data_IF_559132182449
#
_entry.id   IF_559132182449
#
_cell.length_a   1.000
_cell.length_b   1.000
_cell.length_c   1.000
_cell.angle_alpha   90.00
_cell.angle_beta   90.00
_cell.angle_gamma   90.00
#
_symmetry.space_group_name_H-M   'P 1'
#
loop_
_entity.id
_entity.type
_entity.pdbx_description
1 polymer ?
#
# COMPACT_ATOMS: atom_id res chain seq x y z
N UNK A 1 34.56 -12.20 0.49
CA UNK A 1 33.74 -12.39 -0.72
C UNK A 1 32.34 -12.16 -0.85
N UNK A 2 31.94 -10.99 -1.27
CA UNK A 2 30.63 -10.52 -1.17
C UNK A 2 29.39 -12.33 -2.07
N UNK A 3 28.34 -11.86 -1.56
CA UNK A 3 27.79 -13.18 -1.53
C UNK A 3 27.14 -11.81 -3.58
N UNK A 4 25.65 -13.11 -4.23
CA UNK A 4 25.55 -12.26 -5.53
C UNK A 4 24.79 -11.33 -4.95
N UNK A 5 23.55 -11.46 -3.91
CA UNK A 5 22.68 -10.08 -3.58
C UNK A 5 24.03 -8.95 -3.11
N UNK A 6 24.73 -9.31 -2.49
CA UNK A 6 25.50 -8.11 -1.60
C UNK A 6 26.13 -7.38 -3.22
N UNK A 7 26.26 -8.08 -3.84
CA UNK A 7 26.88 -8.00 -5.50
C UNK A 7 25.88 -6.66 -6.07
N UNK A 8 24.88 -7.15 -6.14
CA UNK A 8 23.76 -6.64 -6.79
C UNK A 8 23.97 -4.92 -5.82
N UNK A 9 23.13 -5.05 -4.77
CA UNK A 9 23.29 -3.96 -3.77
C UNK A 9 24.63 -3.10 -4.00
N UNK A 10 26.05 -3.10 -4.18
CA UNK A 10 26.78 -2.75 -4.71
C UNK A 10 26.49 -2.15 -6.10
N UNK A 11 26.45 -2.68 -7.04
CA UNK A 11 25.85 -2.23 -8.51
C UNK A 11 24.70 -1.41 -8.38
N UNK A 12 23.78 -1.06 -7.55
CA UNK A 12 22.67 0.07 -7.51
C UNK A 12 23.52 0.75 -7.31
N UNK A 13 24.25 0.81 -5.99
CA UNK A 13 24.99 2.01 -5.09
C UNK A 13 26.35 2.62 -6.05
N UNK A 14 26.39 1.74 -7.21
CA UNK A 14 27.49 2.34 -7.85
C UNK A 14 26.48 3.55 -8.84
N UNK A 15 25.23 2.93 -9.33
CA UNK A 15 24.43 3.84 -10.15
C UNK A 15 24.13 4.84 -9.32
N UNK A 16 23.62 5.11 -8.49
CA UNK A 16 23.16 6.28 -7.58
C UNK A 16 24.29 7.40 -7.32
N UNK A 17 25.62 6.88 -7.35
CA UNK A 17 26.66 7.39 -7.04
C UNK A 17 27.53 8.08 -8.20
N UNK A 18 26.79 7.53 -9.61
CA UNK A 18 27.00 7.93 -10.92
C UNK A 18 25.71 9.41 -10.94
N UNK A 19 24.80 8.90 -10.72
CA UNK A 19 23.34 9.87 -10.27
C UNK A 19 23.89 11.03 -9.39
N UNK A 20 24.44 10.88 -8.48
CA UNK A 20 24.96 12.23 -7.82
C UNK A 20 26.00 12.89 -8.13
N UNK A 21 26.99 12.48 -9.04
CA UNK A 21 27.64 13.36 -9.56
C UNK A 21 27.53 14.20 -10.56
N UNK A 22 26.43 13.49 -11.73
CA UNK A 22 26.11 14.31 -12.59
C UNK A 22 24.67 15.15 -12.07
N UNK A 23 23.54 14.74 -11.23
CA UNK A 23 22.82 15.91 -10.79
C UNK A 23 23.06 16.99 -9.74
N UNK A 24 24.11 16.84 -8.76
CA UNK A 24 24.75 17.66 -7.76
C UNK A 24 26.03 17.85 -7.76
N UNK A 25 26.62 17.45 -8.67
CA UNK A 25 27.90 17.65 -8.87
C UNK A 25 29.00 17.62 -8.00
N UNK A 26 28.56 16.11 -6.98
CA UNK A 26 29.93 15.79 -6.49
C UNK A 26 30.78 14.99 -6.56
N UNK A 27 31.79 15.09 -6.00
CA UNK A 27 32.93 14.42 -6.14
C UNK A 27 32.99 12.96 -5.46
N UNK A 28 33.90 12.22 -5.81
CA UNK A 28 34.03 10.86 -5.07
C UNK A 28 34.27 11.14 -3.47
N UNK A 29 35.45 11.94 -3.49
CA UNK A 29 36.41 12.88 -1.89
C UNK A 29 34.47 13.09 -1.06
N UNK A 30 34.19 14.15 -1.93
CA UNK A 30 32.66 14.85 -0.86
C UNK A 30 31.78 14.10 -0.34
N UNK A 31 31.32 12.48 -1.23
CA UNK A 31 30.66 11.28 -0.55
C UNK A 31 31.69 10.88 -0.01
N UNK A 32 32.43 10.36 0.26
CA UNK A 32 33.47 9.61 1.14
C UNK A 32 33.35 10.45 2.61
N UNK A 33 33.23 12.02 2.60
CA UNK A 33 33.55 12.73 3.33
C UNK A 33 31.73 12.31 4.42
N UNK A 34 31.33 12.46 3.77
CA UNK A 34 29.72 12.50 4.01
C UNK A 34 29.52 11.10 4.66
N UNK A 35 30.12 9.64 3.97
CA UNK A 35 30.10 8.85 4.53
C UNK A 35 31.22 8.34 5.41
N UNK A 36 31.97 8.84 6.05
CA UNK A 36 32.76 9.02 7.03
C UNK A 36 33.99 8.06 6.67
N UNK A 37 34.22 7.28 5.18
CA UNK A 37 35.10 6.10 4.53
C UNK A 37 36.29 6.74 4.18
N UNK A 38 37.03 6.06 4.06
CA UNK A 38 38.14 6.44 3.14
C UNK A 38 37.26 6.00 1.32
N UNK A 39 37.88 6.64 0.47
CA UNK A 39 38.40 6.21 -0.66
C UNK A 39 38.23 4.58 -1.30
N UNK A 40 39.66 3.99 -0.78
CA UNK A 40 40.11 3.00 -1.04
C UNK A 40 38.91 1.94 -0.62
N UNK A 41 38.15 2.18 0.70
CA UNK A 41 37.23 1.41 1.22
C UNK A 41 35.84 1.52 0.40
N UNK A 42 35.46 2.53 -0.59
CA UNK A 42 34.55 2.95 -1.01
C UNK A 42 34.87 1.83 -2.61
N UNK A 43 35.86 2.04 -2.91
CA UNK A 43 36.44 0.77 -3.96
C UNK A 43 36.22 -0.02 -3.62
N UNK A 44 36.70 -1.04 -2.70
CA UNK A 44 36.76 -2.18 -2.24
C UNK A 44 34.68 -2.48 -2.19
N UNK A 45 34.17 -1.48 -1.44
CA UNK A 45 32.54 -2.12 -1.76
C UNK A 45 32.24 -2.01 -3.31
N UNK A 46 32.37 -0.86 -4.40
CA UNK A 46 31.57 -1.18 -5.51
C UNK A 46 31.98 -1.80 -6.38
N UNK A 47 33.71 -2.61 -6.08
CA UNK A 47 34.34 -3.63 -6.55
C UNK A 47 33.79 -4.79 -6.48
N UNK A 48 33.16 -4.94 -5.13
CA UNK A 48 32.67 -6.50 -4.69
C UNK A 48 33.94 -7.10 -4.03
N UNK A 49 34.60 -6.41 -3.40
CA UNK A 49 35.48 -6.94 -2.57
C UNK A 49 35.41 -6.93 -0.92
N UNK A 50 34.66 -6.18 -0.65
CA UNK A 50 34.31 -5.90 0.90
C UNK A 50 32.73 -5.69 0.70
N UNK A 51 31.54 -6.47 1.80
CA UNK A 51 29.86 -5.59 1.50
C UNK A 51 29.98 -4.23 2.38
N UNK A 52 29.16 -3.77 1.98
CA UNK A 52 29.20 -2.46 2.99
C UNK A 52 28.66 -2.76 4.45
N UNK A 53 28.60 -1.87 4.88
CA UNK A 53 28.18 -1.57 6.06
C UNK A 53 27.05 -1.06 6.52
N UNK A 54 25.90 -0.98 7.96
CA UNK A 54 24.70 -0.89 7.55
C UNK A 54 24.80 0.29 8.05
N UNK A 55 26.01 1.41 8.81
CA UNK A 55 26.05 2.44 8.84
C UNK A 55 26.19 3.64 7.60
N UNK A 56 26.73 2.79 6.65
CA UNK A 56 27.42 3.29 5.94
C UNK A 56 26.06 3.00 4.42
N UNK A 57 25.48 2.06 4.45
CA UNK A 57 24.23 2.19 4.01
C UNK A 57 23.00 3.21 4.29
N UNK A 58 23.09 3.17 5.52
CA UNK A 58 21.71 4.50 5.98
C UNK A 58 22.23 5.63 5.77
N UNK A 59 23.62 6.54 5.91
CA UNK A 59 24.44 7.30 5.58
C UNK A 59 24.51 7.46 3.99
N UNK A 60 24.26 7.04 3.15
CA UNK A 60 24.20 6.39 1.55
C UNK A 60 22.68 6.60 0.99
N UNK A 61 21.58 5.93 1.84
CA UNK A 61 20.08 6.28 1.61
C UNK A 61 19.60 7.78 1.90
N UNK A 62 20.39 8.17 2.98
CA UNK A 62 20.09 9.41 3.40
C UNK A 62 20.74 10.48 2.25
N UNK A 63 21.99 10.35 2.04
CA UNK A 63 22.54 11.24 0.99
C UNK A 63 21.75 11.33 -0.27
N UNK A 64 21.15 10.35 -0.71
CA UNK A 64 20.87 9.88 -2.54
C UNK A 64 18.82 10.30 -1.86
N UNK A 65 18.54 10.60 -0.39
CA UNK A 65 17.24 10.92 -0.51
C UNK A 65 16.18 9.72 -0.80
N UNK A 66 16.90 8.31 -1.13
CA UNK A 66 15.76 7.33 -1.02
C UNK A 66 15.80 6.60 -0.01
N UNK A 67 15.17 5.47 0.37
CA UNK A 67 15.05 4.69 0.98
C UNK A 67 15.74 3.52 1.31
N UNK A 68 16.46 3.00 2.60
CA UNK A 68 17.25 1.78 2.37
C UNK A 68 16.47 0.65 1.94
N UNK A 69 14.91 0.60 1.92
CA UNK A 69 14.54 -0.62 1.09
C UNK A 69 14.74 -0.50 -0.32
N UNK A 70 14.31 0.48 -0.75
CA UNK A 70 14.93 0.62 -2.29
C UNK A 70 16.63 -0.04 -2.43
N UNK A 71 17.31 0.27 -1.90
CA UNK A 71 18.52 -0.12 -2.30
C UNK A 71 18.96 -1.78 -2.05
N UNK A 72 18.31 -2.17 -0.64
CA UNK A 72 18.35 -3.24 -0.39
C UNK A 72 17.21 -4.61 -1.09
N UNK A 73 16.14 -4.15 -2.03
CA UNK A 73 15.32 -5.02 -2.70
C UNK A 73 15.15 -6.51 -1.69
N UNK A 74 15.07 -6.56 -1.07
CA UNK A 74 14.49 -7.84 -0.30
C UNK A 74 15.11 -7.68 0.96
N UNK A 75 13.44 -8.64 1.87
CA UNK A 75 13.10 -8.58 3.19
C UNK A 75 13.85 -9.20 3.92
N UNK A 76 14.65 -10.51 2.96
CA UNK A 76 15.76 -11.90 3.35
C UNK A 76 16.92 -11.35 3.83
N UNK A 77 17.27 -10.83 2.86
CA UNK A 77 18.90 -9.99 2.93
C UNK A 77 19.05 -9.33 4.06
N UNK A 78 18.06 -8.62 4.47
CA UNK A 78 18.05 -8.22 5.78
C UNK A 78 17.95 -8.95 7.19
N UNK A 79 17.44 -10.05 6.54
CA UNK A 79 17.41 -10.57 7.76
C UNK A 79 18.61 -11.55 7.99
N UNK A 80 19.18 -12.08 7.09
CA UNK A 80 20.58 -12.95 7.20
C UNK A 80 21.41 -11.70 7.56
N UNK A 81 21.57 -10.53 7.64
CA UNK A 81 22.16 -9.54 7.93
C UNK A 81 22.16 -9.48 9.74
N UNK A 82 21.38 -9.92 10.35
CA UNK A 82 20.94 -9.93 11.84
C UNK A 82 20.47 -10.38 12.60
N UNK A 83 20.79 -11.55 12.81
CA UNK A 83 20.38 -13.27 13.63
C UNK A 83 20.38 -12.34 15.08
N UNK A 84 20.91 -12.00 15.69
CA UNK A 84 20.65 -11.60 17.38
C UNK A 84 21.37 -10.40 17.71
N UNK A 85 20.48 -9.22 17.76
CA UNK A 85 19.97 -8.30 18.90
C UNK A 85 18.60 -8.09 19.24
N UNK A 86 17.70 -9.03 18.85
CA UNK A 86 16.56 -8.64 19.26
C UNK A 86 15.92 -8.84 20.96
N UNK A 87 16.36 -7.71 21.87
CA UNK A 87 15.82 -7.61 23.09
C UNK A 87 15.47 -6.62 23.65
N UNK A 88 14.62 -5.48 22.46
CA UNK A 88 14.43 -4.35 23.16
C UNK A 88 12.93 -4.60 23.03
N UNK A 89 11.95 -3.96 23.75
CA UNK A 89 10.49 -4.38 23.79
C UNK A 89 9.56 -3.30 22.95
N UNK A 90 10.99 -2.32 23.06
CA UNK A 90 10.55 -0.99 22.43
C UNK A 90 10.83 -1.09 20.59
N UNK A 91 11.81 -1.59 20.55
CA UNK A 91 11.96 -2.23 19.06
C UNK A 91 10.77 -3.13 18.06
N UNK A 92 10.36 -4.40 19.32
CA UNK A 92 9.14 -4.80 18.80
C UNK A 92 7.99 -3.69 18.24
N UNK A 93 7.62 -3.13 19.14
CA UNK A 93 6.81 -2.04 18.58
C UNK A 93 7.18 -1.20 17.27
N UNK A 94 8.41 -1.09 17.47
CA UNK A 94 8.85 -0.08 16.24
C UNK A 94 8.98 -1.04 15.01
N UNK A 95 9.61 -2.10 15.10
CA UNK A 95 9.27 -3.52 13.97
C UNK A 95 8.00 -3.25 13.70
N UNK A 96 6.80 -3.73 14.72
CA UNK A 96 5.82 -3.97 14.43
C UNK A 96 4.55 -2.67 13.66
N UNK A 97 5.32 -1.23 14.47
CA UNK A 97 5.12 -0.06 13.44
C UNK A 97 5.61 -0.13 12.08
N UNK A 98 6.97 -0.85 11.96
CA UNK A 98 8.10 -0.15 10.74
C UNK A 98 7.52 -1.62 10.31
N UNK A 99 7.00 -2.71 10.08
CA UNK A 99 6.52 -3.70 9.58
C UNK A 99 5.31 -3.70 9.06
N UNK A 100 4.50 -2.72 9.31
CA UNK A 100 3.08 -2.16 8.12
C UNK A 100 4.10 -1.83 6.88
N UNK A 101 5.47 -1.80 6.62
CA UNK A 101 5.62 -2.52 5.13
C UNK A 101 5.54 -3.53 4.31
N UNK A 102 4.75 -4.09 4.40
CA UNK A 102 4.09 -4.50 3.14
C UNK A 102 2.51 -4.55 2.88
N UNK A 103 2.40 -3.86 1.75
CA UNK A 103 1.28 -3.87 1.07
C UNK A 103 0.49 -4.64 1.28
N UNK A 104 -0.02 -5.73 1.37
CA UNK A 104 -0.65 -6.84 1.74
C UNK A 104 -0.98 -6.81 3.46
N UNK A 105 0.24 -6.54 4.43
CA UNK A 105 -0.25 -6.11 5.92
C UNK A 105 -1.61 -5.52 6.18
N UNK A 106 -1.40 -3.91 5.46
CA UNK A 106 -2.51 -3.20 5.85
C UNK A 106 -4.18 -3.90 5.29
N UNK A 107 -3.92 -4.06 3.86
CA UNK A 107 -5.46 -4.79 3.68
C UNK A 107 -5.45 -5.97 4.29
N UNK A 108 -4.81 -7.02 5.25
CA UNK A 108 -5.17 -8.48 6.11
C UNK A 108 -5.46 -7.87 7.21
N UNK A 109 -4.75 -6.90 7.80
CA UNK A 109 -5.22 -6.03 9.17
C UNK A 109 -7.05 -5.36 9.63
N UNK A 110 -6.78 -4.65 7.90
CA UNK A 110 -7.95 -3.77 7.55
C UNK A 110 -9.30 -4.95 7.48
N UNK A 111 -9.34 -6.25 7.34
CA UNK A 111 -10.03 -7.21 6.68
C UNK A 111 -9.96 -7.86 7.79
N UNK A 112 -9.33 -8.42 8.85
CA UNK A 112 -9.37 -9.07 10.02
C UNK A 112 -10.62 -8.35 10.72
N UNK A 113 -10.34 -6.31 10.64
CA UNK A 113 -10.98 -5.61 11.37
C UNK A 113 -12.48 -5.54 11.42
N UNK A 114 -12.52 -5.59 9.72
CA UNK A 114 -14.12 -5.81 9.30
C UNK A 114 -14.66 -7.15 9.78
N UNK A 115 -13.89 -8.01 9.68
CA UNK A 115 -14.27 -9.66 10.09
C UNK A 115 -14.88 -9.62 11.50
N UNK A 116 -14.09 -8.84 12.36
CA UNK A 116 -14.23 -8.89 13.71
C UNK A 116 -15.31 -7.78 14.07
N UNK A 117 -16.13 -6.73 13.20
CA UNK A 117 -17.22 -5.61 13.01
C UNK A 117 -18.34 -6.43 12.79
N UNK A 118 -18.15 -7.93 11.71
CA UNK A 118 -19.48 -7.93 11.31
C UNK A 118 -19.46 -9.22 12.46
N UNK A 119 -18.61 -9.95 12.71
CA UNK A 119 -19.02 -10.94 14.09
C UNK A 119 -19.64 -10.03 15.55
N UNK A 120 -19.31 -8.96 15.71
CA UNK A 120 -20.03 -7.56 16.63
C UNK A 120 -21.16 -7.62 16.75
N UNK A 121 -21.72 -7.32 14.85
CA UNK A 121 -22.52 -7.01 14.20
C UNK A 121 -23.97 -7.61 14.10
N UNK A 122 -23.99 -8.90 14.68
CA UNK A 122 -24.28 -10.17 14.16
C UNK A 122 -26.38 -10.19 14.99
N UNK A 123 -26.22 -9.26 15.70
CA UNK A 123 -27.83 -8.98 15.99
C UNK A 123 -28.28 -8.08 15.59
N UNK A 124 -27.54 -7.03 14.65
CA UNK A 124 -28.24 -6.13 13.90
C UNK A 124 -28.00 -6.18 12.50
N UNK A 125 -28.51 -6.55 11.78
CA UNK A 125 -28.93 -7.66 10.78
C UNK A 125 -29.31 -6.21 9.70
N UNK A 126 -28.91 -5.18 9.72
CA UNK A 126 -28.78 -3.91 8.60
C UNK A 126 -27.51 -3.53 8.77
N UNK A 127 -26.90 -3.19 10.13
CA UNK A 127 -25.69 -3.11 9.76
C UNK A 127 -24.74 -4.11 9.65
N UNK A 128 -24.97 -5.28 9.86
CA UNK A 128 -24.71 -6.35 9.52
C UNK A 128 -24.61 -6.51 7.95
N UNK A 129 -25.44 -6.54 7.25
CA UNK A 129 -25.10 -6.61 5.91
C UNK A 129 -24.44 -5.46 5.42
N UNK A 130 -24.41 -4.32 5.84
CA UNK A 130 -23.15 -3.13 5.44
C UNK A 130 -22.03 -3.60 5.57
N UNK A 131 -21.62 -3.93 6.70
CA UNK A 131 -20.11 -4.53 7.40
C UNK A 131 -19.78 -5.57 6.22
N UNK A 132 -21.10 -6.41 5.81
CA UNK A 132 -20.64 -7.84 4.69
C UNK A 132 -20.52 -7.28 3.60
N UNK A 133 -20.60 -5.92 3.29
CA UNK A 133 -20.55 -5.64 1.77
C UNK A 133 -18.93 -5.13 1.74
N UNK A 134 -18.64 -4.83 2.72
CA UNK A 134 -17.32 -4.54 2.68
C UNK A 134 -16.33 -5.86 3.09
N UNK A 135 -16.88 -6.59 3.91
CA UNK A 135 -15.83 -7.90 4.13
C UNK A 135 -15.85 -8.69 2.67
N UNK A 136 -16.64 -8.76 1.67
CA UNK A 136 -16.81 -9.52 1.07
C UNK A 136 -15.86 -8.92 -0.76
N UNK A 137 -15.46 -7.21 -0.16
CA UNK A 137 -14.95 -5.97 -1.47
C UNK A 137 -13.26 -6.97 -0.84
N UNK A 138 -13.36 -6.66 0.42
CA UNK A 138 -11.71 -7.01 0.92
C UNK A 138 -11.90 -8.23 0.67
N UNK A 139 -12.35 -9.19 1.43
CA UNK A 139 -11.46 -10.05 1.15
C UNK A 139 -11.32 -10.50 -0.39
N UNK A 140 -11.88 -9.81 -1.73
CA UNK A 140 -11.46 -9.96 -3.18
C UNK A 140 -10.43 -9.15 -3.30
N UNK A 141 -10.05 -8.27 -2.17
CA UNK A 141 -9.03 -7.13 -2.22
C UNK A 141 -7.77 -8.20 -2.45
N UNK A 142 -7.61 -9.09 -1.00
CA UNK A 142 -6.61 -9.57 -0.61
C UNK A 142 -6.41 -10.95 -1.41
N UNK A 143 -7.22 -11.72 -2.22
CA UNK A 143 -7.65 -12.32 -2.97
C UNK A 143 -6.74 -11.55 -4.16
N UNK A 144 -6.68 -10.80 -4.80
CA UNK A 144 -6.58 -10.08 -5.92
C UNK A 144 -5.08 -9.65 -5.98
N UNK A 145 -4.65 -8.98 -4.43
CA UNK A 145 -3.36 -8.66 -4.37
C UNK A 145 -2.42 -9.87 -4.32
N UNK A 146 -2.66 -11.29 -3.72
CA UNK A 146 -1.86 -12.65 -3.88
C UNK A 146 -1.89 -12.63 -5.26
N UNK A 147 -2.64 -12.66 -5.81
CA UNK A 147 -2.81 -12.77 -7.35
C UNK A 147 -2.03 -11.85 -8.35
N UNK A 148 -1.86 -10.52 -8.05
CA UNK A 148 -0.88 -9.47 -8.12
C UNK A 148 0.52 -10.03 -8.24
N UNK A 149 0.80 -10.66 -6.92
CA UNK A 149 2.03 -10.03 -6.52
C UNK A 149 2.82 -11.57 -7.05
N UNK A 150 1.95 -12.78 -7.56
CA UNK A 150 2.41 -14.35 -7.37
C UNK A 150 2.27 -14.45 -9.05
N UNK A 151 1.02 -13.81 -9.74
CA UNK A 151 0.78 -14.52 -10.76
C UNK A 151 1.22 -13.19 -12.16
N UNK A 152 0.62 -12.13 -11.74
CA UNK A 152 0.17 -11.04 -12.34
C UNK A 152 1.84 -10.43 -13.51
N UNK A 153 2.40 -9.35 -11.75
CA UNK A 153 3.44 -9.46 -11.62
C UNK A 153 5.22 -10.23 -12.33
N UNK A 154 4.89 -11.08 -11.70
CA UNK A 154 6.24 -11.88 -12.38
C UNK A 154 6.37 -12.11 -14.02
N UNK A 155 4.25 -12.39 -14.55
CA UNK A 155 4.41 -12.18 -16.04
C UNK A 155 4.22 -10.89 -16.35
N UNK A 156 4.82 -9.85 -15.86
CA UNK A 156 4.53 -8.16 -16.63
C UNK A 156 5.74 -8.11 -17.12
N UNK A 157 5.89 -7.69 -18.43
CA UNK A 157 7.41 -7.27 -18.76
C UNK A 157 8.42 -6.14 -18.17
N UNK A 158 7.26 -4.99 -17.53
CA UNK A 158 7.67 -3.75 -16.73
C UNK A 158 6.68 -3.20 -16.31
N UNK A 159 7.35 -2.28 -15.22
CA UNK A 159 6.96 -1.75 -14.35
C UNK A 159 5.17 -0.66 -14.83
N UNK A 160 5.07 -0.21 -15.95
CA UNK A 160 4.02 0.23 -16.33
C UNK A 160 2.75 -1.07 -16.51
N UNK A 161 3.24 -2.03 -16.92
CA UNK A 161 2.32 -3.15 -16.70
C UNK A 161 2.05 -3.79 -15.59
N UNK A 162 2.79 -3.77 -14.82
CA UNK A 162 2.51 -4.14 -13.21
C UNK A 162 1.75 -2.66 -12.67
N UNK A 163 2.01 -1.75 -12.63
CA UNK A 163 0.96 -0.74 -12.27
C UNK A 163 -0.51 -0.30 -12.92
N UNK A 164 -0.32 -0.89 -14.16
CA UNK A 164 -1.63 -0.94 -15.24
C UNK A 164 -2.84 -2.36 -14.37
N UNK A 165 -2.18 -3.31 -14.08
CA UNK A 165 -2.77 -4.56 -13.45
C UNK A 165 -3.20 -4.25 -12.28
N UNK A 166 -2.31 -3.64 -11.24
CA UNK A 166 -2.64 -3.25 -9.85
C UNK A 166 -3.73 -1.79 -9.59
N UNK A 167 -3.49 -0.73 -10.45
CA UNK A 167 -4.57 0.03 -10.61
C UNK A 167 -5.78 -0.48 -10.94
N UNK A 168 -6.05 -1.56 -12.09
CA UNK A 168 -7.05 -1.42 -12.67
C UNK A 168 -7.96 -2.79 -11.89
N UNK A 169 -7.05 -3.90 -11.15
CA UNK A 169 -7.75 -4.23 -10.24
C UNK A 169 -8.06 -3.01 -8.78
N UNK A 170 -7.52 -2.67 -8.63
CA UNK A 170 -8.00 -1.54 -7.30
C UNK A 170 -9.28 -1.10 -8.24
N UNK A 171 -9.68 -0.26 -8.97
CA UNK A 171 -10.40 0.07 -9.85
C UNK A 171 -11.63 -0.16 -9.76
N UNK A 172 -11.43 -1.83 -10.11
CA UNK A 172 -12.65 -3.03 -10.53
C UNK A 172 -13.15 -2.81 -9.27
N UNK A 173 -12.23 -3.13 -7.85
CA UNK A 173 -13.11 -3.26 -6.71
C UNK A 173 -13.74 -2.15 -6.33
N UNK A 174 -12.89 -1.03 -6.14
CA UNK A 174 -13.68 0.02 -6.07
C UNK A 174 -15.18 0.18 -6.14
N UNK A 175 -15.36 0.10 -7.69
CA UNK A 175 -16.20 0.13 -8.45
C UNK A 175 -17.53 -1.14 -8.09
N UNK A 176 -16.80 -2.07 -7.55
CA UNK A 176 -17.91 -2.96 -7.20
C UNK A 176 -18.04 -2.58 -5.69
N UNK A 177 -17.50 -2.23 -4.96
CA UNK A 177 -18.08 -1.29 -3.99
C UNK A 177 -19.04 -0.26 -4.01
N UNK A 178 -18.99 0.22 -4.86
CA UNK A 178 -20.09 2.11 -5.04
C UNK A 178 -20.85 1.00 -5.00
N UNK A 179 -21.04 0.17 -6.30
CA UNK A 179 -22.16 -1.02 -6.73
C UNK A 179 -22.80 -1.66 -5.91
N UNK A 180 -22.38 -2.21 -4.88
CA UNK A 180 -22.76 -2.69 -4.24
C UNK A 180 -23.56 -2.41 -2.50
N UNK A 181 -22.64 -1.22 -2.55
CA UNK A 181 -23.65 0.15 -2.15
C UNK A 181 -24.82 1.00 -2.64
N UNK A 182 -24.31 0.84 -3.72
CA UNK A 182 -25.93 1.54 -4.33
C UNK A 182 -27.40 0.63 -4.30
N UNK A 183 -26.98 -0.87 -4.61
CA UNK A 183 -27.69 -1.80 -4.66
C UNK A 183 -27.99 -2.27 -3.54
N UNK A 184 -27.24 -1.55 -2.74
CA UNK A 184 -27.15 -2.06 -0.85
C UNK A 184 -29.07 -3.05 -0.40
N UNK A 185 -29.83 -2.66 -0.83
CA UNK A 185 -30.96 -3.13 -0.29
C UNK A 185 -31.20 -4.56 -1.12
N UNK A 186 -30.61 -4.34 -2.06
CA UNK A 186 -31.24 -5.71 -3.26
C UNK A 186 -30.26 -6.77 -2.16
N UNK A 187 -28.82 -6.54 -1.97
CA UNK A 187 -27.90 -7.46 -1.59
C UNK A 187 -28.53 -7.95 -0.35
N UNK A 188 -29.07 -7.29 0.33
CA UNK A 188 -29.40 -7.46 1.83
C UNK A 188 -31.07 -8.02 2.05
N UNK A 189 -31.40 -7.91 1.09
CA UNK A 189 -33.29 -8.54 0.61
C UNK A 189 -32.51 -10.30 0.27
N UNK A 190 -31.76 -10.46 -0.66
CA UNK A 190 -31.02 -11.77 -1.18
C UNK A 190 -30.55 -12.42 -0.12
N UNK A 191 -29.42 -11.74 0.71
CA UNK A 191 -28.97 -11.85 1.69
C UNK A 191 -29.60 -13.31 3.18
N UNK A 192 -30.87 -12.20 3.49
CA UNK A 192 -31.48 -12.67 3.85
C UNK A 192 -32.95 -13.43 4.19
N UNK A 193 -33.10 -13.22 2.50
CA UNK A 193 -34.36 -13.54 1.77
C UNK A 193 -35.61 -13.47 2.19
N UNK A 194 -35.76 -11.78 2.62
CA UNK A 194 -36.58 -11.28 3.32
C UNK A 194 -36.86 -11.33 4.51
N UNK A 195 -36.35 -11.87 5.50
CA UNK A 195 -36.87 -12.39 6.58
C UNK A 195 -36.77 -11.32 7.65
N UNK A 196 -35.80 -10.57 7.27
CA UNK A 196 -36.01 -9.31 8.51
C UNK A 196 -35.67 -7.75 7.76
N UNK A 197 -37.09 -7.73 8.61
CA UNK A 197 -37.31 -6.03 8.24
C UNK A 197 -36.52 -4.97 8.73
N UNK A 198 -35.36 -4.98 9.70
CA UNK A 198 -34.49 -3.92 9.92
C UNK A 198 -33.65 -3.98 8.87
N UNK A 199 -33.30 -4.60 7.73
CA UNK A 199 -32.61 -4.34 6.40
C UNK A 199 -33.66 -3.33 5.66
N UNK A 200 -34.56 -3.39 5.58
CA UNK A 200 -35.27 -1.92 5.08
C UNK A 200 -34.75 -0.93 5.64
N UNK A 201 -34.49 -0.36 6.87
CA UNK A 201 -34.27 0.49 7.82
C UNK A 201 -33.44 1.25 7.12
N UNK A 202 -33.34 2.52 6.70
CA UNK A 202 -32.44 3.48 6.29
C UNK A 202 -31.26 3.63 7.78
N UNK A 203 -30.22 3.60 6.79
CA UNK A 203 -28.51 3.94 8.17
C UNK A 203 -28.36 4.93 7.23
N UNK A 204 -27.93 5.79 8.80
CA UNK A 204 -27.23 7.16 8.64
C UNK A 204 -26.34 7.12 7.74
N UNK A 205 -25.71 5.97 7.94
CA UNK A 205 -24.16 6.11 7.54
C UNK A 205 -23.61 5.45 5.83
N UNK A 206 -25.26 5.16 5.34
CA UNK A 206 -25.64 4.70 3.91
C UNK A 206 -25.01 6.03 2.87
N UNK A 207 -25.33 7.32 2.73
CA UNK A 207 -24.69 8.37 2.38
C UNK A 207 -23.27 8.30 2.08
N UNK A 208 -22.55 8.81 3.63
CA UNK A 208 -21.29 8.91 4.23
C UNK A 208 -20.29 7.97 3.06
N UNK A 209 -20.94 6.71 3.42
CA UNK A 209 -19.80 5.74 3.31
C UNK A 209 -19.85 5.51 2.01
N UNK A 210 -21.04 6.01 0.69
CA UNK A 210 -21.39 5.95 -0.80
C UNK A 210 -20.46 6.97 -0.87
N UNK A 211 -20.15 8.23 -0.08
CA UNK A 211 -19.32 9.30 -0.77
C UNK A 211 -17.54 8.81 -0.83
N UNK A 212 -17.59 8.15 0.46
CA UNK A 212 -15.74 7.40 1.03
C UNK A 212 -15.66 6.26 -0.45
N UNK A 213 -16.72 5.91 -0.65
CA UNK A 213 -16.07 4.54 -1.98
C UNK A 213 -16.25 5.64 -3.32
N UNK A 214 -17.28 6.44 -3.31
CA UNK A 214 -16.86 7.52 -4.69
C UNK A 214 -15.60 7.96 -4.88
N UNK A 215 -14.63 8.49 -3.41
CA UNK A 215 -13.34 8.86 -3.26
C UNK A 215 -12.55 7.74 -3.98
N UNK A 216 -12.90 6.28 -3.13
CA UNK A 216 -11.91 5.55 -3.55
C UNK A 216 -11.63 5.49 -5.02
N UNK A 217 -12.72 5.15 -5.84
CA UNK A 217 -13.16 5.07 -7.74
C UNK A 217 -11.97 6.16 -7.88
N UNK A 218 -12.10 7.47 -7.22
CA UNK A 218 -11.56 8.41 -7.94
C UNK A 218 -10.00 8.73 -8.17
N UNK A 219 -9.72 8.13 -6.99
CA UNK A 219 -7.92 8.10 -6.39
C UNK A 219 -7.61 7.20 -7.06
N UNK A 220 -8.49 5.84 -7.35
CA UNK A 220 -7.87 4.20 -8.26
C UNK A 220 -8.06 4.75 -9.82
N UNK A 221 -9.39 5.55 -10.38
CA UNK A 221 -9.06 6.04 -12.10
C UNK A 221 -8.00 7.00 -11.79
N UNK A 222 -7.97 7.79 -11.20
CA UNK A 222 -6.70 9.05 -11.31
C UNK A 222 -5.41 8.35 -11.08
N UNK A 223 -5.18 7.27 -10.49
CA UNK A 223 -3.54 6.68 -10.43
C UNK A 223 -3.22 6.24 -11.54
N UNK A 224 -4.48 5.16 -12.14
CA UNK A 224 -4.64 4.73 -13.30
C UNK A 224 -3.96 5.74 -14.44
N UNK A 225 -5.04 6.93 -14.82
CA UNK A 225 -4.89 7.56 -15.59
C UNK A 225 -3.63 8.18 -15.64
N UNK A 226 -3.01 8.56 -14.55
CA UNK A 226 -1.45 9.13 -14.12
C UNK A 226 -0.39 8.04 -14.86
N UNK A 227 -0.49 6.89 -14.43
CA UNK A 227 -0.01 6.22 -14.68
C UNK A 227 0.43 6.24 -16.28
N UNK A 228 -0.71 5.97 -16.90
CA UNK A 228 -0.84 6.39 -18.52
C UNK A 228 -0.27 7.55 -19.38
N UNK A 229 -0.21 8.93 -18.16
CA UNK A 229 0.19 9.51 -19.11
C UNK A 229 1.21 9.87 -18.34
N UNK A 230 2.01 9.20 -17.62
CA UNK A 230 3.35 9.13 -17.54
C UNK A 230 4.60 8.46 -18.29
N UNK A 231 3.21 7.31 -19.42
CA UNK A 231 3.81 6.27 -19.86
C UNK A 231 3.41 6.76 -21.69
N UNK A 232 2.96 7.80 -21.93
CA UNK A 232 2.53 8.40 -23.64
C UNK A 232 3.40 7.84 -24.38
N UNK A 233 5.03 7.91 -23.94
CA UNK A 233 5.81 7.12 -24.72
C UNK A 233 5.81 5.89 -25.56
N UNK A 234 4.83 4.88 -24.81
CA UNK A 234 4.75 3.72 -24.45
C UNK A 234 3.25 3.73 -25.41
N UNK A 235 2.54 4.15 -25.19
CA UNK A 235 1.30 4.45 -26.05
C UNK A 235 1.51 5.32 -27.72
N UNK A 236 2.46 4.93 -28.23
CA UNK A 236 3.47 5.73 -29.25
C UNK A 236 2.91 7.29 -29.41
N UNK A 237 3.03 7.97 -28.65
CA UNK A 237 3.07 9.48 -28.28
C UNK A 237 4.80 9.29 -28.63
N UNK A 238 5.07 10.70 -29.40
CA UNK A 238 6.80 10.79 -29.61
C UNK A 238 7.21 11.67 -28.20
N UNK A 239 8.19 10.81 -27.94
CA UNK A 239 9.16 10.84 -26.91
C UNK A 239 9.64 12.16 -26.38
N UNK A 240 9.98 13.31 -27.21
CA UNK A 240 10.08 14.87 -27.08
C UNK A 240 8.61 15.50 -26.07
N UNK A 241 7.74 14.81 -26.90
CA UNK A 241 5.99 15.60 -26.09
C UNK A 241 5.96 14.66 -25.06
N UNK A 242 6.16 13.38 -24.86
CA UNK A 242 5.82 12.35 -23.37
C UNK A 242 6.57 13.10 -22.21
N UNK A 243 8.14 13.21 -22.69
CA UNK A 243 9.08 13.83 -22.01
C UNK A 243 8.27 14.51 -20.33
N UNK A 244 7.35 15.78 -20.58
CA UNK A 244 6.67 16.77 -19.85
C UNK A 244 5.89 16.06 -18.96
N UNK A 245 6.09 14.76 -19.49
CA UNK A 245 4.68 14.05 -18.08
C UNK A 245 5.26 13.43 -17.14
N UNK A 246 7.12 12.71 -17.57
CA UNK A 246 7.33 11.54 -16.91
C UNK A 246 7.66 12.24 -15.61
N UNK A 247 7.39 13.01 -14.57
CA UNK A 247 7.97 13.85 -13.59
C UNK A 247 5.83 13.85 -12.89
N UNK A 248 5.26 13.49 -13.40
CA UNK A 248 3.52 13.55 -13.02
C UNK A 248 3.43 12.28 -12.36
N UNK A 249 3.69 11.95 -11.37
CA UNK A 249 4.01 11.03 -9.53
C UNK A 249 3.25 11.19 -8.66
N UNK A 250 2.08 12.07 -8.73
CA UNK A 250 1.21 12.33 -7.32
C UNK A 250 0.71 11.14 -6.95
N UNK A 251 -0.29 10.74 -7.79
CA UNK A 251 -1.01 9.73 -7.17
C UNK A 251 -0.32 7.89 -7.17
N UNK A 252 0.77 8.15 -7.77
CA UNK A 252 1.96 7.12 -8.07
C UNK A 252 2.42 7.20 -6.46
N UNK A 253 3.35 8.62 -6.20
CA UNK A 253 4.24 8.38 -4.81
C UNK A 253 3.15 8.10 -3.30
N UNK A 254 1.38 9.13 -3.65
CA UNK A 254 1.23 9.00 -2.08
C UNK A 254 -0.30 8.32 -2.49
N UNK A 255 -0.34 7.15 -3.43
CA UNK A 255 -1.31 6.14 -3.85
C UNK A 255 -2.22 5.42 -2.51
N UNK A 256 -1.09 4.57 -2.01
CA UNK A 256 -1.12 4.40 -0.39
C UNK A 256 -1.62 5.00 0.59
N UNK A 257 -1.20 6.05 0.93
CA UNK A 257 -2.13 7.40 1.85
C UNK A 257 -3.44 7.61 1.74
N UNK A 258 -3.40 8.21 0.43
CA UNK A 258 -4.85 8.51 -0.57
C UNK A 258 -5.99 7.61 0.14
N UNK A 259 -5.14 6.43 -0.52
CA UNK A 259 -6.30 5.52 0.26
C UNK A 259 -6.46 5.20 1.34
N UNK A 260 -5.56 4.91 2.23
CA UNK A 260 -5.72 4.75 3.86
C UNK A 260 -6.65 6.33 4.07
N UNK A 261 -6.67 7.42 3.95
CA UNK A 261 -7.77 7.92 4.52
C UNK A 261 -9.17 7.28 4.53
N UNK A 262 -9.64 7.45 3.32
CA UNK A 262 -11.20 7.12 3.56
C UNK A 262 -11.64 5.33 3.66
N UNK A 263 -10.65 4.57 3.65
CA UNK A 263 -10.60 3.29 4.26
C UNK A 263 -10.85 3.31 5.78
N UNK A 264 -9.80 4.13 6.52
CA UNK A 264 -10.12 3.84 8.17
C UNK A 264 -11.29 4.92 8.23
N UNK A 265 -11.55 6.02 7.46
CA UNK A 265 -12.74 6.83 7.91
C UNK A 265 -14.63 5.65 7.57
N UNK A 266 -14.39 4.52 6.77
CA UNK A 266 -14.90 3.59 6.54
C UNK A 266 -15.43 2.93 7.37
N UNK A 267 -14.00 2.09 7.96
CA UNK A 267 -14.25 1.44 9.35
C UNK A 267 -14.57 2.76 10.75
N UNK A 268 -14.65 3.58 10.96
CA UNK A 268 -15.08 4.15 11.59
C UNK A 268 -16.55 4.77 11.92
N UNK A 269 -17.08 5.13 10.54
CA UNK A 269 -18.19 4.75 9.96
C UNK A 269 -19.02 3.98 10.56
N UNK A 270 -18.57 2.76 10.06
CA UNK A 270 -19.35 1.43 9.92
C UNK A 270 -19.05 0.82 11.80
N UNK A 271 -17.96 0.95 12.59
CA UNK A 271 -18.37 0.65 13.78
C UNK A 271 -19.74 1.91 14.30
N UNK A 272 -19.20 3.16 14.21
CA UNK A 272 -20.07 4.55 14.95
C UNK A 272 -21.39 3.90 14.29
N UNK A 273 -21.90 3.36 13.20
CA UNK A 273 -23.76 2.91 13.06
C UNK A 273 -23.20 1.76 13.91
N UNK A 274 -22.73 0.72 13.98
CA UNK A 274 -23.36 -0.12 14.73
C UNK A 274 -23.58 0.13 16.40
N UNK A 275 -22.35 1.04 16.93
CA UNK A 275 -22.73 1.80 18.72
C UNK A 275 -23.92 2.43 18.70
N UNK A 276 -24.16 3.05 17.58
CA UNK A 276 -25.59 4.23 17.45
C UNK A 276 -26.98 3.12 17.78
N UNK A 277 -26.63 2.32 17.13
CA UNK A 277 -28.00 1.50 16.90
C UNK A 277 -28.85 0.76 17.61
N UNK A 278 -26.86 -0.03 18.63
CA UNK A 278 -27.11 -0.79 19.83
C UNK A 278 -27.64 -0.18 20.80
N UNK A 279 -26.97 1.26 21.19
CA UNK A 279 -27.41 1.84 22.08
C UNK A 279 -29.43 2.87 22.20
N UNK A 280 -29.65 2.61 20.34
CA UNK A 280 -31.25 3.13 20.77
C UNK A 280 -31.92 1.81 21.19
N UNK A 281 -31.24 0.44 20.83
CA UNK A 281 -31.98 -0.57 20.99
C UNK A 281 -32.09 -0.84 22.73
N UNK A 282 -30.87 -0.55 23.02
CA UNK A 282 -31.15 -0.61 25.10
C UNK A 282 -32.08 0.43 25.57
N UNK A 283 -31.88 2.06 24.71
CA UNK A 283 -32.63 2.75 25.21
C UNK A 283 -34.17 2.57 25.77
N UNK A 284 -34.55 1.48 24.15
CA UNK A 284 -36.03 0.98 24.35
C UNK A 284 -36.55 -0.02 24.99
N UNK A 285 -35.48 -0.94 25.62
CA UNK A 285 -35.82 -1.99 26.60
C UNK A 285 -35.96 -1.49 28.09
N UNK A 286 -35.38 -0.30 28.42
CA UNK A 286 -35.26 0.45 29.49
C UNK A 286 -36.57 1.31 29.99
N UNK A 287 -37.34 1.69 28.85
CA UNK A 287 -38.61 2.45 28.91
C UNK A 287 -39.71 1.88 29.14
#
# INVERSE_FOLDING_TARGET
MQTPEEYEVSQRIGLLIKGLKHKRGMSREDICRHLGIGMRTLDNYLNGVSSFKLGTLMKFADLCRVKLADILDDTEALSRLYPDNMKDKGSVLTLLLGSLASVMLFESVFLVLLILLLCYSHKDKNNQCIVAIFVVVYVLTNIGGYWLNYVAFPAAENYYMQNVYAYSLHLSLSLLLLFMLKYRLMFSVLVTRGKSAAVFEKSLIETPLYVLATLLVAIDFLALMENFIRNLDRLGVDEEKAKIFWELTFFYDYFRYLKAVPLLLSLVLLYAGVLARKRNTQQLQSA
#
